data_IF_839271993799
#
_entry.id   IF_839271993799
#
_cell.length_a   1.000
_cell.length_b   1.000
_cell.length_c   1.000
_cell.angle_alpha   90.00
_cell.angle_beta   90.00
_cell.angle_gamma   90.00
#
_symmetry.space_group_name_H-M   'P 1'
#
loop_
_entity.id
_entity.type
_entity.pdbx_description
1 polymer ?
#
# COMPACT_ATOMS: atom_id res chain seq x y z
N UNK A 1 -0.23 -6.67 16.73
CA UNK A 1 -0.87 -7.69 15.93
C UNK A 1 -0.51 -6.42 14.63
N UNK A 2 -1.06 -5.96 14.29
CA UNK A 2 -1.21 -4.99 13.05
C UNK A 2 0.66 -4.69 12.88
N UNK A 3 1.62 -4.41 13.50
CA UNK A 3 3.08 -4.75 13.15
C UNK A 3 3.29 -5.75 12.04
N UNK A 4 2.99 -7.08 12.66
CA UNK A 4 2.99 -7.87 12.14
C UNK A 4 2.78 -8.20 10.78
N UNK A 5 1.41 -7.92 10.69
CA UNK A 5 0.49 -8.58 9.69
C UNK A 5 1.05 -6.82 8.12
N UNK A 6 1.51 -6.40 8.79
CA UNK A 6 1.98 -4.91 7.80
C UNK A 6 3.35 -4.94 6.99
N UNK A 7 4.20 -5.89 7.94
CA UNK A 7 5.41 -5.96 7.35
C UNK A 7 5.23 -7.47 6.69
N UNK A 8 4.81 -8.26 7.19
CA UNK A 8 4.03 -9.75 6.18
C UNK A 8 3.88 -9.12 4.60
N UNK A 9 3.03 -8.36 4.61
CA UNK A 9 2.16 -8.02 3.41
C UNK A 9 3.34 -7.14 2.73
N UNK A 10 3.89 -6.49 3.27
CA UNK A 10 5.35 -5.77 2.43
C UNK A 10 6.28 -6.74 1.97
N UNK A 11 7.02 -7.45 2.84
CA UNK A 11 7.94 -7.97 2.84
C UNK A 11 7.85 -9.52 1.90
N UNK A 12 6.72 -9.99 3.22
CA UNK A 12 7.10 -11.82 2.94
C UNK A 12 5.83 -12.40 1.57
N UNK A 13 4.57 -11.01 1.87
CA UNK A 13 3.57 -11.65 0.70
C UNK A 13 3.72 -11.45 -0.51
N UNK A 14 4.36 -10.36 -1.41
CA UNK A 14 4.73 -10.40 -2.57
C UNK A 14 5.61 -11.44 -2.97
N UNK A 15 6.34 -12.59 -1.89
CA UNK A 15 6.78 -13.26 -2.58
C UNK A 15 5.81 -14.51 -2.70
N UNK A 16 4.96 -14.74 -2.25
CA UNK A 16 3.25 -15.89 -2.73
C UNK A 16 2.80 -14.95 -4.12
N UNK A 17 3.19 -13.83 -3.55
CA UNK A 17 2.34 -13.28 -5.06
C UNK A 17 3.37 -13.75 -6.57
N UNK A 18 4.66 -13.52 -6.57
CA UNK A 18 5.40 -13.97 -7.62
C UNK A 18 5.36 -15.53 -7.71
N UNK A 19 5.40 -16.40 -6.76
CA UNK A 19 5.47 -18.03 -6.92
C UNK A 19 4.70 -18.42 -7.46
N UNK A 20 3.21 -17.95 -7.46
CA UNK A 20 1.56 -18.27 -7.67
C UNK A 20 1.60 -17.53 -9.14
N UNK A 21 1.96 -16.51 -9.62
CA UNK A 21 1.92 -15.78 -10.81
C UNK A 21 2.54 -16.07 -11.79
N UNK A 22 4.23 -16.23 -11.17
CA UNK A 22 5.37 -16.01 -12.02
C UNK A 22 6.44 -17.49 -11.83
N UNK A 23 5.77 -18.18 -11.55
CA UNK A 23 6.88 -19.46 -11.03
C UNK A 23 8.13 -19.62 -11.65
N UNK A 24 8.18 -19.36 -13.28
CA UNK A 24 9.43 -19.68 -13.96
C UNK A 24 10.46 -18.80 -13.71
N UNK A 25 10.02 -17.20 -12.93
CA UNK A 25 10.93 -16.52 -12.89
C UNK A 25 10.61 -15.71 -11.33
N UNK A 26 10.01 -16.41 -10.71
CA UNK A 26 10.01 -15.81 -9.09
C UNK A 26 10.57 -15.26 -8.66
N UNK A 27 11.72 -15.61 -8.62
CA UNK A 27 12.49 -14.51 -7.77
C UNK A 27 13.02 -13.33 -8.44
N UNK A 28 12.70 -12.54 -9.57
CA UNK A 28 13.23 -11.80 -10.17
C UNK A 28 11.88 -10.87 -9.92
N UNK A 29 10.92 -11.33 -9.98
CA UNK A 29 9.73 -11.07 -9.88
C UNK A 29 9.67 -10.35 -8.40
N UNK A 30 9.85 -11.47 -7.25
CA UNK A 30 9.73 -10.89 -5.93
C UNK A 30 10.53 -9.48 -5.95
N UNK A 31 11.81 -10.13 -6.51
CA UNK A 31 13.08 -8.86 -6.32
C UNK A 31 12.33 -7.31 -7.04
N UNK A 32 11.69 -7.31 -7.89
CA UNK A 32 11.15 -6.19 -8.28
C UNK A 32 9.97 -5.70 -7.34
N UNK A 33 9.04 -6.86 -6.99
CA UNK A 33 7.81 -6.42 -5.96
C UNK A 33 8.82 -6.10 -4.65
N UNK A 34 9.66 -5.99 -4.11
CA UNK A 34 10.73 -5.64 -2.92
C UNK A 34 11.01 -3.80 -3.36
N UNK A 35 11.49 -3.96 -4.43
CA UNK A 35 12.09 -2.79 -4.86
C UNK A 35 10.61 -1.77 -4.93
N UNK A 36 9.40 -1.84 -5.01
CA UNK A 36 8.32 -1.23 -5.14
C UNK A 36 8.07 -0.64 -3.65
N UNK A 37 9.25 -1.19 -2.65
CA UNK A 37 8.67 -0.95 -1.24
C UNK A 37 9.26 0.46 -1.14
N UNK A 38 10.12 1.13 -2.08
CA UNK A 38 10.63 2.18 -2.23
C UNK A 38 9.96 3.46 -2.29
N UNK A 39 8.63 3.29 -2.66
CA UNK A 39 7.68 4.44 -2.97
C UNK A 39 7.17 4.74 -1.67
N UNK A 40 7.62 3.99 -0.34
CA UNK A 40 7.60 4.82 1.05
C UNK A 40 8.61 5.75 1.42
N UNK A 41 9.68 6.13 0.45
CA UNK A 41 10.68 7.29 0.74
C UNK A 41 10.20 8.38 0.66
N UNK A 42 8.80 8.45 -0.40
CA UNK A 42 8.22 9.77 -0.12
C UNK A 42 7.69 10.35 1.39
N UNK A 43 7.76 9.58 2.13
CA UNK A 43 7.70 9.65 3.82
C UNK A 43 8.69 10.58 4.26
N UNK A 44 9.41 11.05 3.12
CA UNK A 44 10.33 12.12 3.95
C UNK A 44 10.56 13.40 3.16
N UNK A 45 9.26 13.56 2.57
CA UNK A 45 8.25 14.68 1.73
C UNK A 45 7.44 15.42 3.13
N UNK A 46 6.89 14.34 3.59
CA UNK A 46 6.00 14.71 4.66
C UNK A 46 6.20 15.68 6.07
N UNK A 47 5.41 16.28 6.44
CA UNK A 47 5.52 17.19 7.52
C UNK A 47 4.50 16.95 8.41
N UNK A 48 4.81 16.19 10.35
CA UNK A 48 5.73 15.50 10.16
C UNK A 48 6.18 14.82 9.45
N UNK A 49 7.74 13.97 9.64
CA UNK A 49 8.47 12.59 8.87
C UNK A 49 7.48 11.61 9.15
N UNK A 50 7.26 11.83 10.34
CA UNK A 50 6.90 10.80 11.81
C UNK A 50 5.54 10.61 12.50
N UNK A 51 4.60 10.37 12.05
CA UNK A 51 3.38 10.68 13.18
C UNK A 51 3.02 9.11 13.26
N UNK A 52 2.76 8.67 15.01
CA UNK A 52 1.70 7.03 15.28
C UNK A 52 0.38 8.02 14.62
N UNK A 53 -0.06 6.33 14.29
CA UNK A 53 -1.89 6.47 13.72
C UNK A 53 -2.27 7.42 12.82
N UNK A 54 -0.92 7.40 11.67
CA UNK A 54 -1.60 8.49 10.30
C UNK A 54 -1.78 7.45 9.63
N UNK A 55 -2.51 7.72 8.36
CA UNK A 55 -3.30 7.33 7.26
C UNK A 55 -2.31 8.04 6.15
N UNK A 56 -1.41 6.24 5.63
CA UNK A 56 -0.56 7.13 4.18
C UNK A 56 -1.45 7.48 3.33
N UNK A 57 -2.45 6.97 2.77
CA UNK A 57 -2.94 6.95 1.44
C UNK A 57 -3.53 8.56 1.51
N UNK A 58 -3.34 9.18 0.55
CA UNK A 58 -4.00 10.64 -0.01
C UNK A 58 -2.68 11.38 0.97
N UNK A 59 -2.13 11.27 2.12
CA UNK A 59 -0.87 11.95 2.85
C UNK A 59 0.07 12.00 2.19
N UNK A 60 0.68 11.43 1.15
CA UNK A 60 1.98 11.60 0.65
C UNK A 60 2.11 11.31 -0.73
N UNK A 61 2.68 12.50 -1.51
CA UNK A 61 2.66 12.41 -3.17
C UNK A 61 2.81 11.36 -3.56
N UNK A 62 2.84 9.81 -3.62
CA UNK A 62 3.22 8.58 -4.29
C UNK A 62 2.01 7.98 -3.75
N UNK A 63 1.34 8.38 -2.57
CA UNK A 63 0.28 7.42 -2.41
C UNK A 63 -0.86 8.23 -2.40
N UNK A 64 -0.85 9.93 -2.75
CA UNK A 64 -2.23 10.12 -3.67
C UNK A 64 -2.71 9.40 -4.55
N UNK A 65 -4.26 9.70 -4.74
CA UNK A 65 -5.15 9.22 -5.69
C UNK A 65 -4.71 9.21 -7.13
N UNK A 66 -3.59 10.35 -7.09
CA UNK A 66 -3.51 10.23 -8.85
C UNK A 66 -2.27 9.53 -8.99
N UNK A 67 -1.29 9.05 -8.16
CA UNK A 67 -0.40 7.83 -7.93
C UNK A 67 -1.19 6.87 -8.21
N UNK A 68 -1.84 6.36 -7.61
CA UNK A 68 -2.86 5.44 -7.19
C UNK A 68 -3.53 4.99 -8.90
N UNK A 69 -4.26 6.03 -9.23
CA UNK A 69 -4.48 5.96 -10.61
C UNK A 69 -3.41 5.46 -12.06
N UNK A 70 -2.48 5.63 -11.65
CA UNK A 70 -0.97 5.58 -12.17
C UNK A 70 -1.32 4.49 -12.43
N UNK A 71 -0.62 3.91 -11.06
CA UNK A 71 -0.04 2.54 -10.78
C UNK A 71 -1.39 1.30 -11.70
N UNK A 72 -3.19 1.69 -11.06
CA UNK A 72 -3.31 1.04 -12.15
C UNK A 72 -3.17 0.92 -13.69
N UNK A 73 -2.82 2.38 -14.41
CA UNK A 73 -2.63 2.04 -15.73
C UNK A 73 -1.31 1.36 -16.05
N UNK A 74 -0.47 1.36 -15.10
CA UNK A 74 1.13 0.06 -15.28
C UNK A 74 0.37 -1.06 -15.38
N UNK A 75 -0.49 -1.44 -14.76
CA UNK A 75 -1.11 -2.78 -15.34
C UNK A 75 -1.41 -3.40 -16.49
N UNK A 76 -1.83 -2.13 -17.31
CA UNK A 76 -2.08 -2.36 -19.01
C UNK A 76 -0.61 -2.89 -19.94
N UNK A 77 0.27 -2.14 -19.71
CA UNK A 77 1.46 -2.77 -19.67
C UNK A 77 2.08 -3.78 -19.89
N UNK A 78 3.05 -4.38 -21.06
CA UNK A 78 3.68 -5.12 -20.91
C UNK A 78 4.63 -5.15 -20.10
N UNK A 79 5.18 -6.47 -19.33
CA UNK A 79 6.73 -7.11 -18.17
C UNK A 79 7.71 -5.93 -18.87
N UNK A 80 8.70 -4.98 -17.76
CA UNK A 80 8.13 -5.41 -16.49
C UNK A 80 7.11 -4.32 -15.86
N UNK A 81 6.44 -3.44 -16.76
CA UNK A 81 5.52 -2.47 -15.90
C UNK A 81 4.20 -2.90 -15.50
N UNK A 82 3.60 -4.05 -15.68
CA UNK A 82 2.50 -4.65 -14.81
C UNK A 82 3.07 -5.32 -13.87
N UNK A 83 4.16 -5.63 -13.43
CA UNK A 83 4.65 -6.32 -12.24
C UNK A 83 5.25 -5.11 -10.97
N UNK A 84 5.48 -3.69 -12.05
CA UNK A 84 5.65 -2.90 -10.51
C UNK A 84 4.33 -2.21 -10.32
N UNK A 85 3.25 -2.37 -11.00
CA UNK A 85 2.04 -1.66 -10.79
C UNK A 85 1.30 -2.78 -10.31
N UNK A 86 1.57 -4.18 -9.78
CA UNK A 86 0.88 -4.75 -8.92
C UNK A 86 1.83 -4.44 -7.58
N UNK A 87 3.31 -4.47 -7.61
CA UNK A 87 3.71 -3.97 -6.39
C UNK A 87 3.36 -2.97 -6.01
N UNK A 88 3.16 -1.97 -6.74
CA UNK A 88 2.40 -0.38 -6.13
C UNK A 88 1.21 -0.39 -5.53
N UNK A 89 0.34 -1.19 -6.53
CA UNK A 89 -1.19 -1.32 -5.64
C UNK A 89 -1.19 -1.98 -4.54
N UNK A 90 -0.50 -3.32 -4.47
CA UNK A 90 -0.21 -4.43 -3.24
C UNK A 90 0.45 -3.21 -2.19
N UNK A 91 1.38 -2.06 -2.42
CA UNK A 91 1.88 -1.59 -1.38
C UNK A 91 0.87 -0.83 -0.89
N UNK A 92 -0.11 -0.13 -1.58
CA UNK A 92 -0.90 1.03 -1.29
C UNK A 92 -2.26 0.31 -0.59
N UNK A 93 -2.54 -1.56 -1.01
CA UNK A 93 -3.68 -2.31 -0.36
C UNK A 93 -3.49 -2.20 1.08
N UNK A 94 -1.77 -2.79 1.48
CA UNK A 94 -0.60 -3.21 2.69
C UNK A 94 -1.38 -1.67 3.47
N UNK A 95 -0.86 -0.54 3.16
CA UNK A 95 -0.95 0.62 3.60
C UNK A 95 -2.36 0.93 4.00
N UNK A 96 -3.66 1.06 3.44
CA UNK A 96 -5.11 1.15 3.45
C UNK A 96 -5.54 0.13 4.71
N UNK A 97 -5.02 -1.32 4.24
CA UNK A 97 -5.53 -2.41 5.76
C UNK A 97 -4.79 -1.99 6.85
N UNK A 98 -3.47 -1.36 7.01
CA UNK A 98 -3.07 -0.71 8.41
C UNK A 98 -3.96 0.77 8.87
N UNK A 99 -4.44 1.37 7.76
CA UNK A 99 -5.25 2.24 8.32
C UNK A 99 -6.87 2.04 8.94
N UNK A 100 -7.27 0.67 8.43
CA UNK A 100 -8.52 0.64 8.66
C UNK A 100 -8.25 -0.50 9.90
N UNK A 101 -6.94 -0.52 10.34
CA UNK A 101 -6.84 -1.41 11.73
C UNK A 101 -6.55 0.07 12.79
N UNK A 102 -5.79 0.79 12.35
CA UNK A 102 -5.41 2.09 13.09
C UNK A 102 -7.36 2.96 13.36
N UNK A 103 -7.97 3.00 12.57
CA UNK A 103 -9.49 3.18 12.76
C UNK A 103 -9.95 2.47 13.24
N UNK A 104 -9.99 1.13 13.48
CA UNK A 104 -10.89 0.06 14.09
C UNK A 104 -10.65 0.13 15.63
N UNK A 105 -9.44 1.14 15.66
CA UNK A 105 -8.73 1.13 17.11
C UNK A 105 -9.12 2.61 17.60
N UNK A 106 -8.90 3.41 16.71
CA UNK A 106 -9.05 5.24 17.03
C UNK A 106 -9.79 5.61 16.04
N UNK A 107 -11.18 5.47 15.58
CA UNK A 107 -11.62 6.66 14.67
C UNK A 107 -11.09 7.65 14.58
N UNK A 108 -11.40 8.65 15.47
CA UNK A 108 -11.02 9.88 15.68
C UNK A 108 -9.64 10.47 15.86
N UNK A 109 -8.65 9.62 15.35
CA UNK A 109 -6.99 9.71 15.19
C UNK A 109 -6.95 9.85 13.94
N UNK A 110 -8.17 9.77 12.56
CA UNK A 110 -8.05 9.98 11.76
C UNK A 110 -9.09 11.17 10.76
N UNK A 111 -9.90 11.51 11.83
CA UNK A 111 -10.79 12.52 11.42
C UNK A 111 -10.27 13.37 10.41
N UNK A 112 -9.05 13.73 10.39
CA UNK A 112 -8.30 14.82 9.64
C UNK A 112 -7.34 14.34 8.28
N UNK A 113 -7.89 12.87 7.96
CA UNK A 113 -6.69 12.24 7.32
C UNK A 113 -7.18 11.95 5.62
N UNK A 114 -6.74 12.17 4.68
CA UNK A 114 -7.25 12.61 3.30
C UNK A 114 -8.10 11.46 2.86
N UNK A 115 -7.79 10.37 3.42
CA UNK A 115 -8.44 8.79 3.31
C UNK A 115 -10.07 8.53 4.11
N UNK A 116 -10.63 9.51 5.16
CA UNK A 116 -11.35 9.39 6.28
C UNK A 116 -12.40 8.73 5.58
N UNK A 117 -13.36 9.65 4.65
CA UNK A 117 -14.39 9.04 4.26
C UNK A 117 -13.93 7.58 3.56
N UNK A 118 -13.01 7.48 2.74
CA UNK A 118 -12.96 6.07 2.38
C UNK A 118 -12.56 4.97 3.48
N UNK A 119 -12.26 5.27 4.28
CA UNK A 119 -12.12 4.12 5.45
C UNK A 119 -13.41 3.87 6.37
N UNK A 120 -14.28 5.27 6.82
CA UNK A 120 -15.41 5.18 6.91
C UNK A 120 -16.30 4.22 5.99
N UNK A 121 -16.43 4.55 5.20
CA UNK A 121 -17.26 3.75 4.49
C UNK A 121 -17.01 1.92 3.97
N UNK A 122 -15.50 1.98 4.09
CA UNK A 122 -15.43 0.46 3.67
C UNK A 122 -15.25 -0.19 4.97
N UNK A 123 -15.24 0.05 6.07
CA UNK A 123 -15.57 0.00 7.53
C UNK A 123 -16.71 -0.37 8.14
N UNK A 124 -17.92 0.36 7.07
CA UNK A 124 -19.37 0.05 7.80
C UNK A 124 -19.81 -0.82 6.76
N UNK A 125 -19.70 -1.32 5.38
CA UNK A 125 -19.80 -2.45 4.69
C UNK A 125 -19.10 -3.71 5.57
N UNK A 126 -18.28 -3.31 6.08
CA UNK A 126 -18.02 -4.68 6.75
C UNK A 126 -18.12 -5.24 8.02
N UNK A 127 -19.53 -4.86 8.34
CA UNK A 127 -20.33 -5.32 9.50
C UNK A 127 -21.48 -5.38 9.26
#
# INVERSE_FOLDING_TARGET
MQTFIHYFLHLVFPALIAWLFFRKEWKKVYLILLLTMLVDLDHLLATPIFQANRCSIGFHPLHSYYAIAAYVILLIFRKPFNIIGIGLLFHMFTDLVDCLFTFNHCPDCLVGAPAYELIRSISNISI
#
